data_IF_093270464171
#
_entry.id   IF_093270464171
#
_cell.length_a   1.000
_cell.length_b   1.000
_cell.length_c   1.000
_cell.angle_alpha   90.00
_cell.angle_beta   90.00
_cell.angle_gamma   90.00
#
_symmetry.space_group_name_H-M   'P 1'
#
loop_
_entity.id
_entity.type
_entity.pdbx_description
1 polymer ?
#
# COMPACT_ATOMS: atom_id res chain seq x y z
N UNK A 1 -30.21 -20.83 15.48
CA UNK A 1 -30.74 -20.27 14.62
C UNK A 1 -29.75 -18.67 15.23
N UNK A 2 -29.64 -18.58 16.30
CA UNK A 2 -29.66 -17.36 17.20
C UNK A 2 -27.45 -17.50 17.42
N UNK A 3 -26.92 -18.69 17.84
CA UNK A 3 -25.40 -18.99 17.35
C UNK A 3 -25.06 -18.74 15.86
N UNK A 4 -25.81 -18.78 14.98
CA UNK A 4 -25.42 -18.21 13.33
C UNK A 4 -25.05 -16.95 13.34
N UNK A 5 -26.45 -15.92 13.83
CA UNK A 5 -26.58 -14.80 13.97
C UNK A 5 -25.12 -14.12 14.63
N UNK A 6 -24.69 -14.85 16.11
CA UNK A 6 -23.60 -14.46 16.86
C UNK A 6 -22.46 -15.15 15.80
N UNK A 7 -22.02 -15.72 15.19
CA UNK A 7 -20.89 -15.83 14.25
C UNK A 7 -20.97 -14.78 12.92
N UNK A 8 -22.06 -14.62 12.31
CA UNK A 8 -22.35 -13.46 11.38
C UNK A 8 -21.48 -12.47 12.24
N UNK A 9 -21.97 -11.74 12.79
CA UNK A 9 -21.82 -10.54 13.78
C UNK A 9 -20.27 -10.39 14.69
N UNK A 10 -19.30 -11.72 14.98
CA UNK A 10 -18.43 -11.84 15.15
C UNK A 10 -17.21 -11.70 13.93
N UNK A 11 -17.80 -12.41 13.01
CA UNK A 11 -17.30 -12.06 11.64
C UNK A 11 -17.26 -10.65 10.76
N UNK A 12 -18.36 -9.94 11.57
CA UNK A 12 -18.15 -8.72 10.88
C UNK A 12 -17.39 -7.48 11.87
N UNK A 13 -17.08 -7.98 13.02
CA UNK A 13 -16.76 -7.33 13.95
C UNK A 13 -15.57 -7.35 14.09
N UNK A 14 -14.39 -8.64 13.36
CA UNK A 14 -13.32 -9.01 13.15
C UNK A 14 -13.01 -8.01 11.69
N UNK A 15 -13.52 -8.35 10.67
CA UNK A 15 -13.50 -7.17 9.86
C UNK A 15 -13.31 -6.02 9.58
N UNK A 16 -14.51 -5.39 10.58
CA UNK A 16 -14.47 -3.88 11.05
C UNK A 16 -13.20 -3.56 11.55
N UNK A 17 -13.07 -4.08 12.42
CA UNK A 17 -11.66 -4.25 13.63
C UNK A 17 -10.38 -3.92 12.36
N UNK A 18 -10.53 -5.03 11.46
CA UNK A 18 -9.02 -4.78 10.58
C UNK A 18 -8.89 -4.00 9.59
N UNK A 19 -10.65 -3.57 9.00
CA UNK A 19 -10.60 -2.35 8.14
C UNK A 19 -10.44 -0.65 8.62
N UNK A 20 -10.46 -0.69 10.27
CA UNK A 20 -9.98 0.06 11.26
C UNK A 20 -8.59 0.38 11.66
N UNK A 21 -7.98 -0.84 11.47
CA UNK A 21 -6.17 -1.01 12.08
C UNK A 21 -5.81 -0.27 10.18
N UNK A 22 -6.28 -0.86 9.71
CA UNK A 22 -5.87 -0.38 7.90
C UNK A 22 -6.04 1.11 7.72
N UNK A 23 -7.27 1.85 8.07
CA UNK A 23 -7.69 3.07 8.23
C UNK A 23 -6.44 3.75 9.27
N UNK A 24 -6.04 3.68 10.33
CA UNK A 24 -5.39 4.29 11.13
C UNK A 24 -3.96 3.96 10.75
N UNK A 25 -3.26 2.67 10.19
CA UNK A 25 -1.89 2.89 9.44
C UNK A 25 -1.85 3.75 8.52
N UNK A 26 -2.90 4.08 7.74
CA UNK A 26 -2.95 5.08 6.37
C UNK A 26 -3.08 6.37 6.94
N UNK A 27 -3.95 7.15 7.96
CA UNK A 27 -3.73 8.04 8.82
C UNK A 27 -2.47 8.40 9.11
N UNK A 28 -2.18 7.48 10.15
CA UNK A 28 -0.71 7.82 10.47
C UNK A 28 0.31 7.94 9.79
N UNK A 29 0.24 7.87 8.69
CA UNK A 29 1.32 7.89 7.13
C UNK A 29 1.28 8.77 6.58
N UNK A 30 -0.22 9.54 6.86
CA UNK A 30 -0.53 10.51 5.29
C UNK A 30 0.40 11.70 5.16
N UNK A 31 2.00 11.53 6.46
CA UNK A 31 2.52 12.97 5.99
C UNK A 31 4.11 12.15 5.60
N UNK A 32 3.86 10.60 5.47
CA UNK A 32 5.49 9.82 5.15
C UNK A 32 5.42 10.30 3.64
N UNK A 33 6.77 10.30 2.89
CA UNK A 33 6.87 10.45 1.71
C UNK A 33 7.21 9.11 1.21
N UNK A 34 6.27 9.04 0.12
CA UNK A 34 6.68 8.01 -1.17
C UNK A 34 5.36 6.65 -0.02
N UNK A 35 5.04 6.86 0.45
CA UNK A 35 3.70 6.07 1.36
C UNK A 35 2.86 5.92 0.74
N UNK A 36 1.99 4.65 0.14
CA UNK A 36 1.04 4.47 -0.35
C UNK A 36 0.10 3.29 0.36
N UNK A 37 -1.06 3.73 0.46
CA UNK A 37 -2.49 3.56 1.25
C UNK A 37 -2.57 1.96 0.99
N UNK A 38 -3.14 1.23 1.81
CA UNK A 38 -3.53 -0.28 1.92
C UNK A 38 -4.92 -0.26 2.06
N UNK A 39 -5.46 -1.42 1.42
CA UNK A 39 -7.09 -1.46 1.49
C UNK A 39 -6.81 -2.63 1.71
N UNK A 40 -8.08 -3.22 2.88
CA UNK A 40 -8.45 -4.41 3.27
C UNK A 40 -9.29 -5.00 2.03
N UNK A 41 -9.11 -6.27 1.78
CA UNK A 41 -10.23 -7.40 0.70
C UNK A 41 -10.92 -8.18 1.37
N UNK A 42 -11.97 -8.59 1.61
CA UNK A 42 -13.15 -8.91 2.28
C UNK A 42 -14.03 -9.97 1.13
N UNK A 43 -14.03 -10.96 1.40
CA UNK A 43 -14.90 -12.64 1.32
C UNK A 43 -15.80 -12.77 1.59
N UNK A 44 -17.26 -12.75 1.13
CA UNK A 44 -18.05 -13.90 1.80
C UNK A 44 -17.68 -15.11 1.90
N UNK A 45 -18.45 -15.98 3.44
CA UNK A 45 -18.34 -17.01 3.42
C UNK A 45 -19.65 -18.18 2.95
N UNK A 46 -18.88 -19.28 3.08
CA UNK A 46 -19.84 -20.59 2.01
C UNK A 46 -21.09 -20.11 2.63
N UNK A 47 -22.32 -20.01 1.84
CA UNK A 47 -23.71 -20.03 2.37
C UNK A 47 -24.26 -21.63 2.25
N UNK A 48 -25.20 -21.89 3.41
CA UNK A 48 -25.73 -22.88 3.82
C UNK A 48 -27.04 -22.73 3.13
N UNK A 49 -27.10 -24.07 2.17
CA UNK A 49 -28.64 -24.24 2.05
C UNK A 49 -29.30 -24.84 2.63
N UNK A 50 -30.94 -23.96 3.46
CA UNK A 50 -31.45 -24.40 3.79
C UNK A 50 -32.63 -24.86 3.10
N UNK A 51 -32.87 -24.43 2.01
CA UNK A 51 -34.51 -25.45 1.08
C UNK A 51 -33.22 -25.11 -0.50
N UNK A 52 -33.12 -25.98 -1.12
CA UNK A 52 -32.58 -26.08 -2.21
C UNK A 52 -33.58 -25.18 -3.61
N UNK A 53 -32.93 -24.48 -3.99
CA UNK A 53 -33.56 -23.88 -5.60
C UNK A 53 -34.02 -24.92 -6.44
N UNK A 54 -35.63 -25.10 -6.87
CA UNK A 54 -35.85 -25.55 -7.89
C UNK A 54 -36.55 -27.46 -7.12
N UNK A 55 -36.20 -27.20 -5.91
CA UNK A 55 -36.91 -28.31 -4.76
C UNK A 55 -38.47 -28.18 -5.66
N UNK A 56 -39.15 -29.47 -4.85
CA UNK A 56 -40.85 -29.74 -5.91
C UNK A 56 -41.30 -28.62 -4.45
N UNK A 57 -42.43 -28.36 -4.83
CA UNK A 57 -43.42 -27.96 -3.17
C UNK A 57 -44.64 -28.94 -3.71
N UNK A 58 -44.85 -29.46 -4.51
CA UNK A 58 -45.93 -30.14 -4.75
C UNK A 58 -46.08 -30.95 -6.02
N UNK A 59 -46.35 -32.22 -6.31
CA UNK A 59 -46.37 -32.72 -7.43
C UNK A 59 -46.11 -32.13 -8.95
N UNK A 60 -46.65 -30.96 -9.29
CA UNK A 60 -46.64 -29.90 -10.19
C UNK A 60 -45.79 -28.58 -10.14
N UNK A 61 -45.59 -28.29 -8.88
CA UNK A 61 -44.89 -27.10 -8.83
C UNK A 61 -43.55 -26.65 -8.41
N UNK A 62 -42.77 -26.37 -8.73
CA UNK A 62 -41.08 -25.83 -8.47
C UNK A 62 -40.83 -24.70 -7.29
N UNK A 63 -40.16 -24.64 -6.76
CA UNK A 63 -40.07 -23.36 -6.13
C UNK A 63 -38.95 -22.51 -6.90
N UNK A 64 -39.06 -21.38 -7.19
CA UNK A 64 -38.40 -20.61 -8.53
C UNK A 64 -37.31 -19.91 -7.60
N UNK A 65 -37.23 -20.34 -6.28
CA UNK A 65 -35.97 -19.67 -5.25
C UNK A 65 -35.75 -20.47 -3.95
N UNK A 66 -34.70 -20.46 -3.61
CA UNK A 66 -34.39 -21.41 -2.48
C UNK A 66 -33.94 -20.67 -1.32
N UNK A 67 -33.46 -21.46 -0.14
CA UNK A 67 -33.61 -20.54 1.21
C UNK A 67 -31.98 -20.75 1.26
N UNK A 68 -31.28 -19.72 1.17
CA UNK A 68 -29.60 -19.63 1.31
C UNK A 68 -28.92 -18.35 2.36
N UNK A 69 -28.53 -18.95 3.74
CA UNK A 69 -28.40 -18.33 4.42
C UNK A 69 -26.42 -18.19 4.45
N UNK A 70 -26.16 -16.31 4.54
CA UNK A 70 -24.86 -16.54 4.39
C UNK A 70 -23.89 -16.69 5.97
N UNK A 71 -22.85 -17.07 6.25
CA UNK A 71 -22.05 -17.21 7.00
C UNK A 71 -21.06 -16.29 7.32
N UNK A 72 -21.15 -15.25 6.84
CA UNK A 72 -20.32 -14.10 7.27
C UNK A 72 -19.26 -13.94 6.45
N UNK A 73 -18.06 -13.06 6.52
CA UNK A 73 -17.24 -12.20 5.94
C UNK A 73 -15.82 -12.95 6.68
N UNK A 74 -14.93 -12.80 5.41
CA UNK A 74 -13.35 -13.30 6.01
C UNK A 74 -12.78 -12.00 5.57
N UNK A 75 -11.62 -11.46 5.83
CA UNK A 75 -10.18 -10.76 5.61
C UNK A 75 -9.72 -11.79 4.81
N UNK A 76 -9.44 -11.37 3.48
CA UNK A 76 -8.55 -12.36 3.10
C UNK A 76 -7.07 -11.48 2.57
N UNK A 77 -6.70 -10.33 2.52
CA UNK A 77 -5.40 -9.90 2.10
C UNK A 77 -5.41 -8.46 2.67
N UNK A 78 -4.68 -7.99 2.37
CA UNK A 78 -4.07 -6.71 2.50
C UNK A 78 -3.41 -5.96 1.23
N UNK A 79 -4.13 -5.05 0.37
CA UNK A 79 -2.69 -4.88 -0.99
C UNK A 79 -2.89 -3.26 -0.88
N UNK A 80 -2.06 -3.21 -1.16
CA UNK A 80 -1.30 -1.81 -1.31
C UNK A 80 -1.57 -1.24 -2.82
N UNK A 81 -2.48 0.21 -2.55
CA UNK A 81 -2.84 1.00 -3.64
C UNK A 81 -1.34 1.66 -4.06
N UNK A 82 -0.62 1.20 -5.51
CA UNK A 82 0.20 2.06 -5.68
C UNK A 82 0.34 3.65 -7.41
N UNK A 83 -0.97 4.24 -6.94
CA UNK A 83 -1.49 4.65 -7.04
C UNK A 83 -0.37 6.20 -6.82
N UNK A 84 0.23 6.96 -8.06
CA UNK A 84 0.79 8.22 -7.51
C UNK A 84 0.38 9.25 -6.71
N UNK A 85 1.29 9.44 -5.33
CA UNK A 85 0.92 10.93 -4.88
C UNK A 85 0.82 12.19 -5.07
N UNK A 86 0.82 13.13 -4.74
CA UNK A 86 0.92 14.42 -4.94
C UNK A 86 2.31 14.79 -5.03
N UNK A 87 3.05 15.35 -6.37
CA UNK A 87 4.30 15.81 -5.64
C UNK A 87 4.08 17.01 -5.18
N UNK A 88 5.67 17.42 -4.34
CA UNK A 88 5.41 18.54 -3.91
C UNK A 88 7.28 18.83 -3.51
N UNK A 89 7.31 20.60 -4.43
CA UNK A 89 8.56 20.99 -4.64
C UNK A 89 9.41 20.95 -3.09
N UNK A 90 9.90 20.77 -3.13
CA UNK A 90 11.03 21.19 -1.92
C UNK A 90 12.44 22.01 -2.18
N UNK A 91 13.40 22.33 -1.61
CA UNK A 91 13.94 24.12 -2.03
C UNK A 91 15.44 22.67 -1.99
N UNK A 92 15.68 21.14 -1.92
CA UNK A 92 16.59 20.47 -1.59
C UNK A 92 16.86 20.00 -3.24
N UNK A 93 18.28 19.95 -3.56
CA UNK A 93 18.90 19.24 -5.19
C UNK A 93 18.83 17.68 -4.52
N UNK A 94 18.88 17.37 -3.85
CA UNK A 94 18.93 15.86 -3.76
C UNK A 94 17.28 15.00 -3.40
N UNK A 95 16.49 15.90 -2.93
CA UNK A 95 15.12 15.09 -3.54
C UNK A 95 14.85 14.81 -4.80
N UNK A 96 14.29 13.50 -5.03
CA UNK A 96 14.03 13.36 -6.36
C UNK A 96 12.71 12.53 -6.01
N UNK A 97 11.88 12.95 -7.01
CA UNK A 97 10.20 12.42 -7.29
C UNK A 97 9.92 11.81 -8.33
N UNK A 98 9.93 10.43 -8.69
CA UNK A 98 9.10 9.60 -9.36
C UNK A 98 8.37 10.03 -10.12
N UNK A 99 7.88 10.85 -11.12
CA UNK A 99 6.75 11.01 -12.11
C UNK A 99 6.22 9.78 -12.74
N UNK A 100 4.99 9.03 -12.46
CA UNK A 100 5.05 7.68 -13.60
C UNK A 100 5.25 6.42 -12.77
N UNK A 101 5.33 5.47 -13.68
CA UNK A 101 5.71 4.43 -12.80
C UNK A 101 7.11 4.15 -12.40
N UNK A 102 7.42 2.98 -11.35
CA UNK A 102 9.03 3.12 -11.56
C UNK A 102 9.11 2.91 -9.89
N UNK A 103 10.13 2.81 -9.57
CA UNK A 103 10.55 2.62 -8.10
C UNK A 103 12.34 2.47 -8.26
N UNK A 104 12.76 3.43 -7.11
CA UNK A 104 14.12 3.61 -6.84
C UNK A 104 14.68 2.58 -6.23
N UNK A 105 15.86 1.84 -6.57
CA UNK A 105 16.82 0.64 -6.23
C UNK A 105 17.32 0.80 -5.23
N UNK A 106 17.64 0.66 -4.05
CA UNK A 106 18.40 0.36 -2.94
C UNK A 106 18.82 -0.71 -2.45
N UNK A 107 20.14 -0.70 -2.32
CA UNK A 107 21.25 -1.64 -1.97
C UNK A 107 20.85 -2.47 0.02
N UNK A 108 20.43 -3.18 -0.03
CA UNK A 108 20.79 -3.87 1.62
C UNK A 108 22.19 -4.33 1.85
N UNK A 109 22.10 -3.72 3.08
CA UNK A 109 23.50 -4.43 3.39
C UNK A 109 24.14 -6.29 3.55
N UNK A 110 22.96 -6.93 3.34
CA UNK A 110 23.17 -8.02 3.05
C UNK A 110 22.84 -8.64 2.19
N UNK A 111 23.01 -7.67 0.72
CA UNK A 111 23.54 -7.59 -0.80
C UNK A 111 21.92 -7.82 -1.51
N UNK A 112 20.40 -8.27 -1.07
CA UNK A 112 19.73 -8.09 -1.59
C UNK A 112 18.84 -6.38 -2.45
N UNK A 113 18.45 -5.90 -3.20
CA UNK A 113 17.68 -5.08 -3.70
C UNK A 113 16.39 -5.09 -3.61
N UNK A 114 16.25 -3.87 -2.56
CA UNK A 114 14.72 -3.32 -2.20
C UNK A 114 14.65 -1.66 -2.63
N UNK A 115 13.13 -1.67 -3.05
CA UNK A 115 13.00 -0.80 -3.61
C UNK A 115 11.52 0.43 -3.14
N UNK A 116 12.10 1.13 -3.44
CA UNK A 116 11.22 2.73 -2.41
C UNK A 116 10.60 3.66 -3.72
N UNK A 117 9.61 4.45 -2.97
CA UNK A 117 9.19 5.75 -3.95
C UNK A 117 9.31 7.05 -2.94
N UNK A 118 10.33 6.88 -1.98
CA UNK A 118 10.53 7.43 -1.32
C UNK A 118 12.18 8.31 -2.12
N UNK A 119 12.36 9.65 -2.20
CA UNK A 119 13.38 10.06 -3.01
C UNK A 119 13.94 11.12 -2.25
N UNK A 120 14.09 10.91 -0.76
CA UNK A 120 14.66 11.76 0.22
C UNK A 120 16.25 11.37 0.13
N UNK A 121 16.96 11.82 -0.69
CA UNK A 121 18.65 11.01 -0.66
C UNK A 121 19.29 12.04 -0.04
N UNK A 122 19.92 11.49 0.71
CA UNK A 122 21.62 12.39 1.37
C UNK A 122 22.43 11.95 0.44
N UNK A 123 23.80 12.38 1.15
CA UNK A 123 25.18 12.26 0.97
C UNK A 123 25.41 11.74 2.49
N UNK A 124 26.19 10.56 2.11
CA UNK A 124 27.17 10.10 2.97
C UNK A 124 28.50 10.57 3.45
N UNK A 125 29.40 9.88 4.21
CA UNK A 125 30.94 11.00 4.53
C UNK A 125 31.62 10.14 3.42
N UNK A 126 31.38 9.61 2.46
CA UNK A 126 32.14 9.07 1.07
C UNK A 126 31.75 9.90 -0.23
N UNK A 127 30.33 10.10 -0.21
CA UNK A 127 30.03 11.28 -0.68
C UNK A 127 28.92 10.17 -2.37
N UNK A 128 28.37 8.90 -1.25
CA UNK A 128 27.36 8.27 -1.98
C UNK A 128 26.06 8.76 -2.21
N UNK A 129 25.32 8.31 -2.41
CA UNK A 129 23.92 8.91 -2.55
C UNK A 129 23.08 7.62 -1.74
N UNK A 130 22.63 8.41 -0.69
CA UNK A 130 21.90 7.38 0.79
C UNK A 130 20.52 7.80 0.50
N UNK A 131 19.50 6.39 1.23
CA UNK A 131 18.88 6.77 2.06
C UNK A 131 18.67 7.76 3.15
N UNK A 132 17.51 8.16 3.66
CA UNK A 132 17.66 8.98 5.16
C UNK A 132 17.84 7.76 6.39
N UNK A 133 17.82 6.39 5.98
CA UNK A 133 18.57 6.04 6.85
C UNK A 133 19.70 5.19 6.77
N UNK A 134 20.57 5.36 5.46
CA UNK A 134 21.86 5.14 5.17
C UNK A 134 21.90 3.92 4.37
N UNK A 135 21.31 3.33 3.46
CA UNK A 135 21.33 2.77 2.49
C UNK A 135 21.15 3.02 1.59
N UNK A 136 22.71 2.48 0.46
CA UNK A 136 23.13 3.08 -0.90
C UNK A 136 21.76 2.86 -1.68
N UNK A 137 21.89 3.95 -2.57
CA UNK A 137 21.17 3.64 -4.02
C UNK A 137 21.82 2.91 -5.60
N UNK A 138 21.03 1.70 -5.63
CA UNK A 138 21.82 1.11 -7.33
C UNK A 138 21.04 1.57 -8.25
N UNK A 139 22.23 1.63 -9.16
CA UNK A 139 23.46 2.39 -9.02
C UNK A 139 24.40 2.81 -8.38
N UNK A 140 25.18 2.67 -7.57
CA UNK A 140 26.11 3.22 -6.47
C UNK A 140 26.44 5.00 -7.24
N UNK A 141 26.39 5.66 -6.96
CA UNK A 141 26.35 7.19 -7.53
C UNK A 141 27.24 7.85 -6.57
N UNK A 142 28.59 8.03 -7.23
CA UNK A 142 29.29 8.74 -5.82
C UNK A 142 29.61 10.15 -6.38
N UNK A 143 29.44 11.27 -5.15
CA UNK A 143 29.19 13.27 -5.66
C UNK A 143 30.60 12.90 -5.15
N UNK A 144 31.63 13.84 -6.15
CA UNK A 144 33.13 14.30 -5.63
C UNK A 144 32.82 15.19 -4.41
N UNK A 145 33.56 15.43 -3.34
CA UNK A 145 33.35 16.46 -2.66
C UNK A 145 33.58 18.00 -3.11
N UNK A 146 34.50 17.92 -4.09
CA UNK A 146 34.64 19.26 -4.51
C UNK A 146 33.04 19.62 -5.41
N UNK A 147 32.40 19.29 -5.74
CA UNK A 147 31.33 19.31 -6.34
C UNK A 147 30.57 21.03 -5.37
N UNK A 148 30.45 21.45 -6.97
CA UNK A 148 29.36 23.46 -6.35
C UNK A 148 28.16 23.02 -6.23
N UNK A 149 27.48 21.85 -7.27
CA UNK A 149 26.00 22.05 -7.79
C UNK A 149 26.26 20.59 -8.03
N UNK A 150 24.97 19.99 -7.77
CA UNK A 150 24.69 18.06 -8.47
C UNK A 150 23.22 18.76 -9.26
N UNK A 151 22.80 18.35 -10.58
CA UNK A 151 22.07 18.54 -11.08
C UNK A 151 21.16 16.94 -11.66
N UNK A 152 20.01 16.37 -11.65
CA UNK A 152 19.68 15.12 -11.32
C UNK A 152 18.67 15.76 -13.17
N UNK A 153 19.05 14.80 -13.95
CA UNK A 153 18.20 15.21 -15.16
C UNK A 153 16.46 14.14 -15.18
N UNK A 154 15.66 14.68 -16.27
CA UNK A 154 14.54 13.79 -16.16
C UNK A 154 14.88 12.39 -16.59
N UNK A 155 15.46 12.23 -17.22
CA UNK A 155 16.68 10.92 -17.71
C UNK A 155 17.31 10.06 -16.88
N UNK A 156 17.08 10.60 -15.57
CA UNK A 156 18.22 9.84 -14.36
C UNK A 156 19.34 10.60 -14.36
N UNK A 157 19.92 10.96 -15.40
CA UNK A 157 21.84 11.24 -15.49
C UNK A 157 21.48 12.21 -14.21
N UNK A 158 22.69 11.67 -13.28
CA UNK A 158 23.42 12.65 -12.37
C UNK A 158 24.30 13.28 -12.47
N UNK A 159 24.53 14.70 -12.80
CA UNK A 159 25.99 15.52 -12.90
C UNK A 159 26.13 16.44 -12.21
N UNK A 160 27.51 16.76 -11.75
CA UNK A 160 28.11 17.82 -10.64
C UNK A 160 28.94 18.95 -11.50
N UNK A 161 28.62 20.02 -11.03
CA UNK A 161 29.29 21.20 -11.11
C UNK A 161 30.55 20.89 -9.97
N UNK A 162 32.24 21.28 -10.82
CA UNK A 162 33.16 21.11 -10.73
C UNK A 162 33.72 22.48 -10.53
N UNK A 163 34.26 23.16 -9.11
CA UNK A 163 35.09 24.12 -9.69
C UNK A 163 36.11 24.42 -11.11
N UNK A 164 36.59 25.37 -11.28
CA UNK A 164 37.59 25.28 -12.45
C UNK A 164 36.86 24.47 -14.10
N UNK A 165 35.76 23.37 -14.47
CA UNK A 165 35.47 23.52 -15.31
C UNK A 165 33.49 24.06 -15.04
N UNK A 166 33.53 24.13 -16.64
CA UNK A 166 32.91 24.92 -16.86
C UNK A 166 31.23 24.20 -17.19
N UNK A 167 31.84 22.65 -17.78
CA UNK A 167 30.91 21.80 -18.57
C UNK A 167 30.45 20.84 -17.27
N UNK A 168 28.95 20.21 -16.70
CA UNK A 168 29.12 19.54 -16.08
C UNK A 168 29.80 18.25 -16.02
N UNK A 169 30.17 17.17 -15.12
CA UNK A 169 30.91 15.93 -14.92
C UNK A 169 29.53 14.80 -15.14
N UNK A 170 28.80 13.88 -15.84
CA UNK A 170 28.44 13.06 -14.96
C UNK A 170 28.91 12.54 -14.37
N UNK A 171 28.03 12.17 -13.19
CA UNK A 171 28.74 11.05 -12.33
C UNK A 171 28.18 9.35 -12.79
N UNK A 172 26.76 9.40 -12.88
CA UNK A 172 26.21 7.75 -13.08
C UNK A 172 24.73 8.51 -13.49
N UNK A 173 24.33 7.30 -13.65
CA UNK A 173 22.56 7.88 -14.00
C UNK A 173 21.46 6.75 -12.87
N UNK A 174 20.76 7.23 -12.89
CA UNK A 174 19.59 6.43 -11.50
C UNK A 174 18.82 6.19 -12.56
N UNK A 175 18.45 4.29 -12.15
CA UNK A 175 18.10 3.57 -13.07
C UNK A 175 16.60 3.39 -12.04
N UNK A 176 15.24 3.41 -12.85
CA UNK A 176 13.87 3.15 -12.14
C UNK A 176 13.75 1.21 -12.13
N UNK A 177 13.19 0.63 -11.35
CA UNK A 177 12.76 -0.74 -11.24
C UNK A 177 11.18 -0.69 -11.85
N UNK A 178 10.30 -1.48 -12.45
CA UNK A 178 8.71 -1.38 -12.76
C UNK A 178 8.53 -3.05 -12.31
N UNK A 179 7.07 -3.03 -11.64
CA UNK A 179 6.95 -4.86 -11.98
C UNK A 179 6.01 -5.04 -12.75
N UNK A 180 5.78 -5.89 -13.34
CA UNK A 180 4.37 -6.54 -13.63
C UNK A 180 2.74 -6.00 -12.49
N UNK A 181 3.49 -6.64 -11.52
CA UNK A 181 2.44 -7.00 -10.47
C UNK A 181 3.17 -6.21 -9.38
N UNK A 182 2.82 -4.43 -8.97
CA UNK A 182 3.27 -4.01 -7.98
C UNK A 182 2.34 -4.07 -6.58
N UNK A 183 1.42 -4.77 -6.61
CA UNK A 183 0.57 -5.02 -5.28
C UNK A 183 1.21 -6.14 -4.98
N UNK A 184 1.95 -7.50 -5.74
CA UNK A 184 2.63 -8.35 -4.79
C UNK A 184 4.15 -8.43 -4.21
N UNK A 185 4.28 -6.66 -4.20
CA UNK A 185 5.49 -6.49 -3.23
C UNK A 185 5.14 -6.39 -1.95
N UNK A 186 6.58 -6.99 -1.36
CA UNK A 186 6.48 -7.37 0.09
C UNK A 186 6.74 -6.33 1.18
N UNK A 187 6.16 -5.54 1.62
CA UNK A 187 6.26 -4.22 2.38
C UNK A 187 7.51 -4.81 3.81
N UNK A 188 9.01 -4.33 4.10
CA UNK A 188 9.55 -4.51 4.84
C UNK A 188 9.88 -3.83 5.85
N UNK A 189 9.08 -2.62 5.35
CA UNK A 189 9.47 -1.11 6.26
C UNK A 189 10.21 -0.42 5.74
N UNK A 190 10.60 0.63 6.90
CA UNK A 190 11.40 2.01 6.59
C UNK A 190 10.77 2.33 4.74
N UNK A 191 9.46 2.29 4.37
CA UNK A 191 9.45 2.65 2.80
C UNK A 191 9.60 1.61 1.79
N UNK A 192 10.10 0.66 2.57
CA UNK A 192 10.75 -0.27 1.28
C UNK A 192 9.87 -1.47 1.18
N UNK A 193 10.34 -2.04 -0.40
CA UNK A 193 9.60 -3.10 -1.15
C UNK A 193 10.39 -4.07 -1.18
N UNK A 194 9.82 -5.26 -0.68
CA UNK A 194 11.24 -6.48 -1.35
C UNK A 194 10.16 -7.43 -2.78
N UNK A 195 10.98 -7.83 -3.58
CA UNK A 195 10.07 -8.71 -4.85
C UNK A 195 10.04 -9.95 -4.42
N UNK A 196 8.71 -10.80 -4.73
CA UNK A 196 7.75 -11.83 -4.24
C UNK A 196 7.84 -12.45 -5.52
N UNK A 197 7.62 -13.88 -5.20
CA UNK A 197 7.41 -14.43 -6.15
C UNK A 197 5.59 -13.90 -7.65
N UNK A 198 4.94 -13.21 -6.17
CA UNK A 198 3.61 -12.71 -7.14
C UNK A 198 3.60 -11.41 -7.61
N UNK A 199 5.02 -10.51 -7.70
CA UNK A 199 5.40 -9.19 -8.19
C UNK A 199 6.05 -9.50 -9.54
N UNK A 200 6.77 -10.67 -9.97
CA UNK A 200 7.64 -10.95 -10.49
C UNK A 200 8.96 -9.98 -10.66
N UNK A 201 9.70 -10.67 -11.23
CA UNK A 201 11.21 -10.68 -11.50
C UNK A 201 11.06 -8.56 -12.06
N UNK A 202 11.76 -8.04 -11.48
CA UNK A 202 12.10 -6.45 -11.44
C UNK A 202 12.33 -6.16 -13.31
N UNK A 203 11.60 -5.05 -13.76
CA UNK A 203 12.33 -5.18 -15.23
C UNK A 203 13.17 -3.54 -14.91
N UNK A 204 14.34 -3.21 -15.38
CA UNK A 204 15.32 -2.33 -14.69
C UNK A 204 15.13 -1.45 -15.99
N UNK A 205 15.12 0.11 -16.31
CA UNK A 205 15.42 0.87 -17.55
C UNK A 205 15.61 2.20 -16.92
N UNK A 206 15.61 2.96 -17.95
CA UNK A 206 16.04 4.43 -17.46
C UNK A 206 14.84 5.37 -17.72
N UNK A 207 14.83 6.30 -16.94
CA UNK A 207 13.73 7.23 -16.70
C UNK A 207 13.39 7.83 -17.85
N UNK A 208 12.54 7.82 -18.29
CA UNK A 208 11.35 8.51 -19.12
C UNK A 208 11.52 7.63 -20.40
N UNK A 209 12.07 6.24 -20.63
CA UNK A 209 12.47 5.23 -21.70
C UNK A 209 10.85 4.68 -21.17
N UNK A 210 10.45 3.79 -22.53
CA UNK A 210 9.48 2.62 -22.29
C UNK A 210 8.60 2.24 -21.12
N UNK A 211 7.78 3.08 -20.68
CA UNK A 211 7.18 3.58 -20.13
C UNK A 211 7.28 3.51 -18.64
N UNK A 212 8.76 3.92 -17.85
CA UNK A 212 8.76 4.43 -16.65
C UNK A 212 8.94 6.11 -16.60
N UNK A 213 8.08 5.84 -15.46
CA UNK A 213 8.25 7.42 -15.09
C UNK A 213 9.64 8.45 -15.53
N UNK A 214 9.44 9.80 -15.12
CA UNK A 214 10.84 11.00 -15.04
C UNK A 214 10.86 10.78 -13.64
N UNK A 215 11.99 11.60 -13.41
CA UNK A 215 12.14 11.75 -12.47
C UNK A 215 12.66 13.47 -12.52
N UNK A 216 11.90 14.12 -11.40
CA UNK A 216 11.84 15.33 -11.11
C UNK A 216 12.87 16.02 -9.88
N UNK A 217 13.67 16.31 -10.22
CA UNK A 217 14.45 16.86 -9.10
C UNK A 217 13.76 17.91 -7.90
N UNK A 218 14.32 18.55 -6.92
CA UNK A 218 13.85 19.68 -5.93
C UNK A 218 12.14 19.09 -5.65
N UNK A 219 11.76 17.88 -5.70
CA UNK A 219 10.49 17.63 -5.49
C UNK A 219 10.42 15.55 -4.54
N UNK A 220 9.48 15.66 -3.84
CA UNK A 220 9.16 14.48 -3.57
C UNK A 220 7.79 14.46 -3.45
N UNK A 221 7.43 12.55 -3.45
CA UNK A 221 6.25 12.02 -3.88
C UNK A 221 5.90 11.84 -2.13
N UNK A 222 4.59 12.63 -2.18
CA UNK A 222 3.65 12.51 -0.67
C UNK A 222 2.93 11.34 -0.63
N UNK A 223 2.67 10.97 0.45
CA UNK A 223 1.64 10.14 0.70
C UNK A 223 0.08 10.15 -0.43
N UNK A 224 -0.43 8.91 -1.04
CA UNK A 224 -1.52 9.24 -1.59
C UNK A 224 -2.47 8.90 -0.85
N UNK A 225 -2.52 8.84 0.38
CA UNK A 225 -3.50 8.73 1.70
C UNK A 225 -4.58 10.31 1.55
N UNK A 226 -5.83 10.46 1.51
CA UNK A 226 -6.75 11.47 1.54
C UNK A 226 -6.91 11.44 2.59
N UNK A 227 -6.63 12.61 4.11
CA UNK A 227 -7.09 12.96 5.51
C UNK A 227 -8.71 12.76 5.34
N UNK A 228 -9.16 13.36 4.43
CA UNK A 228 -10.75 13.02 4.78
C UNK A 228 -11.69 12.19 4.49
N UNK A 229 -10.93 11.42 3.09
CA UNK A 229 -11.86 9.95 2.92
C UNK A 229 -11.09 9.16 4.15
N UNK A 230 -10.30 9.06 4.52
CA UNK A 230 -9.88 8.11 5.26
C UNK A 230 -10.79 8.41 7.31
N UNK A 231 -11.03 9.62 7.12
CA UNK A 231 -11.47 10.42 8.62
C UNK A 231 -13.26 9.89 8.46
N UNK A 232 -13.51 10.03 7.33
CA UNK A 232 -15.05 9.41 6.67
C UNK A 232 -14.73 8.31 6.94
N UNK A 233 -14.12 7.03 6.29
CA UNK A 233 -14.49 5.87 6.39
C UNK A 233 -13.83 5.26 7.72
N UNK A 234 -13.35 6.14 8.59
CA UNK A 234 -12.97 5.59 9.79
C UNK A 234 -14.41 5.81 10.65
N UNK A 235 -15.32 6.89 10.09
CA UNK A 235 -16.38 7.11 11.24
C UNK A 235 -17.53 5.75 10.82
N UNK A 236 -17.58 5.70 9.56
CA UNK A 236 -18.40 4.95 9.15
C UNK A 236 -17.94 3.33 9.60
N UNK A 237 -16.58 2.77 9.95
CA UNK A 237 -16.26 1.86 10.05
C UNK A 237 -16.64 1.52 11.89
N UNK A 238 -16.35 2.66 12.98
CA UNK A 238 -16.66 2.51 14.03
C UNK A 238 -18.41 2.72 14.27
N UNK A 239 -19.11 3.27 13.18
CA UNK A 239 -20.59 2.83 13.44
C UNK A 239 -21.11 1.82 13.27
N UNK A 240 -20.21 1.29 12.20
CA UNK A 240 -20.82 -0.10 11.94
C UNK A 240 -20.31 -1.34 13.05
N UNK A 241 -19.11 -1.29 13.38
CA UNK A 241 -18.55 -1.81 14.55
C UNK A 241 -19.96 -1.86 15.79
N UNK A 242 -20.13 -0.23 16.21
CA UNK A 242 -21.34 0.00 17.36
C UNK A 242 -22.12 -0.94 16.78
N UNK A 243 -22.85 -0.98 16.02
CA UNK A 243 -24.25 -1.84 15.45
C UNK A 243 -23.92 -3.01 15.56
N UNK A 244 -23.44 -3.59 14.88
CA UNK A 244 -22.80 -5.17 15.11
C UNK A 244 -22.24 -5.55 16.64
N UNK A 245 -21.76 -5.20 17.48
CA UNK A 245 -21.54 -5.20 19.21
C UNK A 245 -22.92 -4.95 19.11
N UNK A 246 -24.02 -4.06 18.98
CA UNK A 246 -25.14 -3.74 19.61
C UNK A 246 -26.23 -5.28 19.09
N UNK A 247 -26.00 -5.40 18.15
CA UNK A 247 -26.52 -6.83 17.96
C UNK A 247 -26.45 -8.03 18.15
N UNK A 248 -25.19 -8.22 18.71
CA UNK A 248 -24.54 -8.85 19.69
C UNK A 248 -24.95 -8.88 21.09
N UNK A 249 -24.94 -8.07 21.42
CA UNK A 249 -25.77 -7.90 23.16
C UNK A 249 -27.32 -7.70 22.87
N UNK A 250 -27.59 -7.57 21.50
CA UNK A 250 -29.59 -7.79 21.79
C UNK A 250 -29.80 -9.34 21.53
N UNK A 251 -28.59 -10.35 21.15
CA UNK A 251 -29.03 -11.87 20.70
C UNK A 251 -28.49 -11.89 22.01
N UNK A 252 -27.37 -11.78 22.68
CA UNK A 252 -27.89 -12.47 23.97
C UNK A 252 -28.72 -12.24 25.01
N UNK A 253 -29.13 -11.26 24.70
CA UNK A 253 -30.33 -10.79 25.92
C UNK A 253 -31.74 -11.33 25.53
N UNK A 254 -32.14 -12.00 24.22
CA UNK A 254 -33.09 -12.83 23.59
C UNK A 254 -32.62 -13.99 24.15
N UNK A 255 -31.37 -14.13 24.18
CA UNK A 255 -30.94 -15.80 24.82
C UNK A 255 -31.40 -15.79 26.31
N UNK A 256 -31.21 -14.79 26.50
CA UNK A 256 -31.00 -15.04 28.65
C UNK A 256 -32.55 -15.07 28.82
N UNK A 257 -33.28 -14.23 27.84
CA UNK A 257 -34.76 -14.49 28.35
C UNK A 257 -35.62 -15.26 28.37
N UNK A 258 -34.91 -16.55 27.00
CA UNK A 258 -35.45 -17.46 26.83
C UNK A 258 -34.92 -18.38 27.67
N UNK A 259 -33.74 -18.73 28.22
CA UNK A 259 -33.36 -19.51 29.42
C UNK A 259 -33.79 -19.38 30.67
N UNK A 260 -34.57 -17.65 30.95
CA UNK A 260 -35.08 -17.61 32.15
C UNK A 260 -36.58 -17.88 32.33
N UNK A 261 -37.23 -18.38 30.91
CA UNK A 261 -38.88 -18.90 30.86
C UNK A 261 -38.99 -20.00 30.78
N UNK A 262 -37.32 -21.09 30.77
CA UNK A 262 -38.03 -22.37 30.80
C UNK A 262 -37.49 -22.89 32.00
#
# INVERSE_FOLDING_TARGET
MTERALWVAKSGLDAQQTRMAVIANNLANVNTTGFKKSRPIFEDLIYQNVRQVGAQSTQNTQLPTGLQLGTGVRTVATEKLHTQGNIQQTENSLDVAVNGRGFLQILMPNGDINYTRDGSLKLDSLGQLVTSGGLMLEPAITVPEDAISITIGRDGTVSALQPGNATPVELGQIQLADFINPTGLEPVGENLYRESVASGTPIIGTPGEDEFGTLLQGSLETSNVNVVEELVSMIETQRAYEMNSKAISTTDQMLSFVTQQL
#
